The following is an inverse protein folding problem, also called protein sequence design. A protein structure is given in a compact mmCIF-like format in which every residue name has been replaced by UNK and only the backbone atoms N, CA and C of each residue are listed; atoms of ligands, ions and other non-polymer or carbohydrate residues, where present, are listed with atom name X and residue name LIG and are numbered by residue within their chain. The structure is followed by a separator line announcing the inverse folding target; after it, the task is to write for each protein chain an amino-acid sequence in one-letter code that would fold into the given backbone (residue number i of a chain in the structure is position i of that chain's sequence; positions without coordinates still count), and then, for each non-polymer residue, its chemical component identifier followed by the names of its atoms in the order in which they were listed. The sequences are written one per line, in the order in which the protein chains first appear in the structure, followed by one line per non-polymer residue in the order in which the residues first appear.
data_IF_226790870304
#
_entry.id   IF_226790870304
#
_cell.length_a   1.000
_cell.length_b   1.000
_cell.length_c   1.000
_cell.angle_alpha   90.00
_cell.angle_beta   90.00
_cell.angle_gamma   90.00
#
_symmetry.space_group_name_H-M   'P 1'
#
loop_
_entity.id
_entity.type
_entity.pdbx_description
1 polymer ?
#
# COMPACT_ATOMS: atom_id res chain seq x y z
N UNK A 1 -1.90 -1.12 25.05
CA UNK A 1 -1.43 -0.36 24.11
C UNK A 1 -2.26 1.17 24.51
N UNK A 2 -1.16 2.39 24.70
CA UNK A 2 -1.82 3.52 24.37
C UNK A 2 -2.38 3.93 23.18
N UNK A 3 -3.00 4.81 23.21
CA UNK A 3 -3.60 5.29 21.87
C UNK A 3 -2.30 5.74 20.81
N UNK A 4 -1.34 6.51 21.57
CA UNK A 4 -0.06 6.52 20.48
C UNK A 4 0.79 5.60 19.80
N UNK A 5 0.45 4.36 20.33
CA UNK A 5 1.19 3.12 19.90
C UNK A 5 -0.08 2.40 18.73
N UNK A 6 -1.14 3.17 18.42
CA UNK A 6 -1.87 2.35 17.20
C UNK A 6 -1.69 3.47 15.95
N UNK A 7 -1.83 2.42 14.60
CA UNK A 7 -1.29 3.10 13.90
C UNK A 7 -2.80 2.47 12.56
N UNK A 8 -3.76 2.65 12.70
CA UNK A 8 -4.88 2.17 12.13
C UNK A 8 -4.97 2.59 10.71
N UNK A 9 -4.21 3.06 9.87
CA UNK A 9 -4.13 3.41 8.76
C UNK A 9 -2.76 2.26 8.43
N UNK A 10 -1.44 2.42 9.02
CA UNK A 10 -0.80 1.33 8.95
C UNK A 10 -1.51 -0.39 9.00
N UNK A 11 -1.97 -0.47 9.81
CA UNK A 11 -2.72 -1.55 10.03
C UNK A 11 -3.75 -1.82 8.84
N UNK A 12 -4.30 -1.30 8.20
CA UNK A 12 -4.83 -1.06 7.13
C UNK A 12 -4.25 -1.63 5.69
N UNK A 13 -3.07 -0.51 5.65
CA UNK A 13 -1.79 -1.04 4.93
C UNK A 13 -1.32 -2.16 4.64
N UNK A 14 -0.91 -3.01 6.31
CA UNK A 14 -0.84 -4.54 5.74
C UNK A 14 -1.67 -4.92 5.65
N UNK A 15 -3.07 -5.47 5.75
CA UNK A 15 -4.13 -6.02 5.72
C UNK A 15 -4.78 -5.90 4.36
N UNK A 16 -4.07 -4.74 3.42
CA UNK A 16 -4.09 -4.84 1.85
C UNK A 16 -3.11 -5.57 1.14
N UNK A 17 -1.76 -5.57 1.72
CA UNK A 17 -0.76 -6.36 0.94
C UNK A 17 -1.03 -7.85 1.31
N UNK A 18 -1.44 -8.05 2.79
CA UNK A 18 -1.55 -9.57 2.92
C UNK A 18 -2.67 -10.32 2.20
N UNK A 19 -3.90 -9.52 1.57
CA UNK A 19 -5.27 -9.76 0.42
C UNK A 19 -4.51 -10.29 -0.43
N UNK A 20 -3.67 -10.07 -0.95
CA UNK A 20 -2.61 -10.44 -2.48
C UNK A 20 -3.46 -10.15 -3.34
N UNK A 21 -4.38 -8.72 -3.73
CA UNK A 21 -4.66 -8.00 -4.84
C UNK A 21 -3.52 -7.62 -5.89
N UNK A 22 -4.22 -8.29 -7.24
CA UNK A 22 -3.56 -7.79 -8.40
C UNK A 22 -3.92 -6.83 -8.94
N UNK A 23 -3.69 -5.46 -8.67
CA UNK A 23 -4.82 -4.44 -9.21
C UNK A 23 -4.54 -3.81 -10.70
N UNK A 24 -5.36 -4.65 -11.54
CA UNK A 24 -5.43 -3.93 -13.17
C UNK A 24 -5.23 -2.66 -12.95
N UNK A 25 -5.31 -1.78 -12.04
CA UNK A 25 -4.92 -0.17 -12.30
C UNK A 25 -3.54 -0.32 -12.30
N UNK A 26 -3.27 1.37 -11.67
CA UNK A 26 -1.67 2.02 -11.63
C UNK A 26 -1.84 1.53 -10.02
N UNK A 27 -0.16 1.50 -9.24
CA UNK A 27 0.45 2.13 -10.32
C UNK A 27 1.15 0.42 -11.10
N UNK A 28 1.52 0.34 -11.95
CA UNK A 28 1.85 -0.88 -13.11
C UNK A 28 2.82 -1.81 -12.41
N UNK A 29 3.37 -1.24 -11.49
CA UNK A 29 4.50 -2.77 -10.96
C UNK A 29 4.06 -3.20 -10.49
N UNK A 30 2.08 -3.29 -9.86
CA UNK A 30 1.59 -4.24 -9.02
C UNK A 30 2.08 -4.99 -7.52
N UNK A 31 2.59 -3.73 -6.95
CA UNK A 31 2.62 -4.29 -5.36
C UNK A 31 4.09 -5.04 -5.55
N UNK A 32 4.90 -4.66 -6.42
CA UNK A 32 6.21 -5.07 -6.56
C UNK A 32 6.50 -5.94 -7.59
N UNK A 33 5.52 -6.66 -7.90
CA UNK A 33 5.93 -8.01 -9.18
C UNK A 33 6.55 -7.96 -10.58
N UNK A 34 5.75 -6.69 -11.27
CA UNK A 34 6.11 -6.34 -11.81
C UNK A 34 7.25 -4.94 -11.91
N UNK A 35 7.29 -4.94 -10.57
CA UNK A 35 8.54 -3.56 -10.29
C UNK A 35 10.13 -4.28 -11.57
N UNK A 36 10.42 -2.96 -12.12
CA UNK A 36 11.82 -2.64 -13.09
C UNK A 36 12.83 -3.43 -11.76
N UNK A 37 13.98 -3.69 -12.26
CA UNK A 37 15.08 -4.16 -10.84
C UNK A 37 15.58 -2.74 -10.35
N UNK A 38 15.51 -1.77 -11.00
CA UNK A 38 16.18 -0.40 -10.46
C UNK A 38 15.14 0.22 -9.08
N UNK A 39 13.73 -0.10 -9.14
CA UNK A 39 12.74 0.09 -8.49
C UNK A 39 12.77 -0.91 -7.67
N UNK A 40 13.18 -2.23 -7.49
CA UNK A 40 13.11 -3.13 -6.52
C UNK A 40 14.27 -2.72 -5.56
N UNK A 41 15.40 -2.43 -6.36
CA UNK A 41 16.52 -2.48 -5.55
C UNK A 41 16.40 -1.10 -4.35
N UNK A 42 15.83 -0.02 -5.07
CA UNK A 42 15.66 1.21 -4.62
C UNK A 42 14.34 1.22 -3.04
N UNK A 43 13.42 0.72 -3.69
CA UNK A 43 11.85 0.62 -2.88
C UNK A 43 11.85 -0.54 -1.46
N UNK A 44 12.86 -1.77 -2.51
CA UNK A 44 13.11 -3.05 -1.44
C UNK A 44 11.34 -3.31 -0.91
N UNK A 45 11.23 -3.89 0.45
CA UNK A 45 10.21 -4.21 1.11
C UNK A 45 9.10 -3.11 1.32
N UNK A 46 9.60 -1.78 0.92
CA UNK A 46 8.44 -0.43 1.10
C UNK A 46 7.54 -0.64 -0.06
N UNK A 47 7.92 -1.03 -1.38
CA UNK A 47 6.88 -1.35 -2.87
C UNK A 47 5.34 -1.44 -2.34
N UNK A 48 5.76 -3.12 -2.10
CA UNK A 48 4.06 -3.15 -1.70
C UNK A 48 3.06 -2.42 -1.17
N UNK A 49 3.68 -1.15 -0.52
CA UNK A 49 3.08 0.04 -0.07
C UNK A 49 3.17 1.24 -0.68
N UNK A 50 3.87 1.24 -2.04
CA UNK A 50 3.29 2.39 -3.18
C UNK A 50 1.93 2.03 -3.99
N UNK A 51 1.07 2.43 -3.11
CA UNK A 51 -0.33 2.51 -3.96
C UNK A 51 -1.16 3.60 -3.89
N UNK A 52 -2.02 3.53 -5.32
CA UNK A 52 -2.94 4.64 -5.26
C UNK A 52 -3.90 4.56 -5.15
N UNK A 53 -5.48 5.55 -4.99
CA UNK A 53 -6.36 5.73 -4.61
C UNK A 53 -6.66 4.03 -4.65
N UNK A 54 -7.11 3.42 -3.42
CA UNK A 54 -7.66 2.48 -3.56
C UNK A 54 -8.97 2.17 -2.63
N UNK A 55 -10.24 1.36 -3.22
CA UNK A 55 -11.23 1.44 -2.26
C UNK A 55 -11.62 0.90 -1.00
N UNK A 56 -10.22 -0.02 -0.90
CA UNK A 56 -9.63 -0.47 0.09
C UNK A 56 -9.51 0.45 1.72
N UNK A 57 -9.02 1.30 0.90
CA UNK A 57 -8.31 2.45 2.32
C UNK A 57 -9.27 3.74 1.98
N UNK A 58 -9.01 4.53 2.76
CA UNK A 58 -9.96 5.76 2.82
C UNK A 58 -8.92 6.66 1.92
N UNK A 59 -9.86 7.55 1.39
CA UNK A 59 -9.10 8.38 0.11
C UNK A 59 -8.51 9.74 0.95
N UNK A 60 -7.68 10.02 0.71
CA UNK A 60 -6.33 10.84 1.47
C UNK A 60 -6.61 11.96 0.77
N UNK A 61 -7.55 12.33 -0.39
CA UNK A 61 -7.45 13.48 -0.71
C UNK A 61 -9.15 14.11 -0.17
N UNK A 62 -9.81 12.95 -0.15
CA UNK A 62 -11.36 13.71 0.60
C UNK A 62 -11.34 12.90 1.78
N UNK A 63 -10.99 12.58 2.84
CA UNK A 63 -10.20 11.98 3.93
C UNK A 63 -12.33 11.66 4.73
N UNK A 64 -12.86 10.31 5.11
CA UNK A 64 -13.86 10.04 5.84
C UNK A 64 -13.86 9.77 7.05
N UNK A 65 -12.59 9.39 7.42
CA UNK A 65 -12.34 8.82 8.63
C UNK A 65 -12.99 9.11 10.03
#
# INVERSE_FOLDING_TARGET
MSKQEKMPFVEALEAYKEQHFVPFHTPGHKIGVEAPQRLKDWMGPALPYDLGVMYALDDLHEPEG
#
